data_IF_924110109910
#
_entry.id   IF_924110109910
#
_cell.length_a   1.000
_cell.length_b   1.000
_cell.length_c   1.000
_cell.angle_alpha   90.00
_cell.angle_beta   90.00
_cell.angle_gamma   90.00
#
_symmetry.space_group_name_H-M   'P 1'
#
loop_
_entity.id
_entity.type
_entity.pdbx_description
1 polymer ?
#
# COMPACT_ATOMS: atom_id res chain seq x y z
N UNK A 1 0.77 18.21 -6.07
CA UNK A 1 0.78 17.26 -7.05
C UNK A 1 2.31 17.10 -6.83
N UNK A 2 2.97 15.57 -6.95
CA UNK A 2 4.46 15.57 -7.02
C UNK A 2 5.23 16.15 -8.03
N UNK A 3 6.67 16.20 -7.19
CA UNK A 3 7.17 17.75 -8.25
C UNK A 3 8.06 17.08 -9.37
N UNK A 4 8.28 18.11 -10.10
CA UNK A 4 8.80 17.42 -11.57
C UNK A 4 10.41 17.76 -11.42
N UNK A 5 10.99 17.09 -10.10
CA UNK A 5 12.36 16.92 -10.89
C UNK A 5 12.62 15.73 -10.96
N UNK A 6 13.65 14.62 -11.21
CA UNK A 6 13.74 13.36 -11.30
C UNK A 6 14.68 13.14 -10.02
N UNK A 7 13.60 12.93 -9.03
CA UNK A 7 14.36 12.08 -7.80
C UNK A 7 14.67 10.80 -8.15
N UNK A 8 15.88 10.53 -6.97
CA UNK A 8 15.74 9.21 -7.09
C UNK A 8 15.21 8.11 -6.99
N UNK A 9 15.13 6.98 -8.13
CA UNK A 9 14.16 6.10 -8.06
C UNK A 9 13.49 6.04 -6.56
N UNK A 10 12.12 5.70 -6.66
CA UNK A 10 11.04 5.59 -5.75
C UNK A 10 11.12 3.78 -5.44
N UNK A 11 10.86 3.62 -3.89
CA UNK A 11 11.41 2.25 -3.24
C UNK A 11 9.89 1.54 -4.06
N UNK A 12 10.68 0.01 -4.44
CA UNK A 12 10.04 -0.40 -4.67
C UNK A 12 9.18 -1.55 -3.47
N UNK A 13 7.18 -1.08 -3.26
CA UNK A 13 6.70 -1.42 -2.72
C UNK A 13 6.13 -2.66 -2.68
N UNK A 14 6.34 -3.84 -4.02
CA UNK A 14 6.04 -4.97 -4.08
C UNK A 14 6.79 -5.20 -5.45
N UNK A 15 6.52 -6.87 -5.56
CA UNK A 15 7.15 -7.49 -7.11
C UNK A 15 6.70 -8.55 -6.94
N UNK A 16 5.94 -8.99 -8.15
CA UNK A 16 5.36 -10.07 -8.32
C UNK A 16 5.38 -10.27 -10.06
N UNK A 17 5.71 -11.72 -9.90
CA UNK A 17 6.09 -12.14 -11.29
C UNK A 17 4.68 -12.71 -11.61
N UNK A 18 4.37 -12.98 -13.11
CA UNK A 18 3.26 -13.83 -13.54
C UNK A 18 1.49 -13.90 -12.56
N UNK A 19 1.73 -12.50 -11.67
CA UNK A 19 0.58 -11.81 -11.02
C UNK A 19 -0.60 -11.64 -11.64
N UNK A 20 -2.04 -12.27 -11.61
CA UNK A 20 -2.73 -12.00 -11.66
C UNK A 20 -3.47 -10.34 -11.21
N UNK A 21 -3.31 -9.83 -10.32
CA UNK A 21 -3.32 -8.52 -9.46
C UNK A 21 -2.91 -8.04 -10.27
N UNK A 22 -2.01 -7.70 -11.66
CA UNK A 22 -1.28 -6.84 -12.10
C UNK A 22 -2.10 -7.13 -13.47
N UNK A 23 -2.51 -7.83 -14.01
CA UNK A 23 -3.31 -8.13 -15.14
C UNK A 23 -4.12 -7.54 -15.35
N UNK A 24 -4.67 -7.59 -16.99
CA UNK A 24 -6.14 -7.25 -17.17
C UNK A 24 -7.40 -7.94 -16.31
N UNK A 25 -6.74 -8.97 -16.15
CA UNK A 25 -8.13 -10.03 -15.55
C UNK A 25 -8.59 -9.58 -14.17
N UNK A 26 -7.97 -9.21 -13.52
CA UNK A 26 -8.46 -8.89 -12.02
C UNK A 26 -7.06 -7.52 -11.50
N UNK A 27 -7.10 -6.33 -11.87
CA UNK A 27 -6.77 -5.55 -12.10
C UNK A 27 -6.35 -4.92 -10.60
N UNK A 28 -6.47 -5.79 -9.20
CA UNK A 28 -6.33 -5.35 -8.10
C UNK A 28 -5.32 -5.58 -7.24
N UNK A 29 -4.10 -4.89 -7.73
CA UNK A 29 -2.91 -4.73 -6.92
C UNK A 29 -2.87 -4.04 -6.02
N UNK A 30 -2.70 -4.51 -4.15
CA UNK A 30 -2.37 -3.41 -3.00
C UNK A 30 -1.17 -3.67 -2.66
N UNK A 31 -0.24 -2.79 -2.57
CA UNK A 31 1.12 -2.50 -2.22
C UNK A 31 1.48 -2.20 -1.18
N UNK A 32 2.72 -2.02 -0.41
CA UNK A 32 2.68 -0.84 0.48
C UNK A 32 4.72 -1.61 1.08
N UNK A 33 5.28 0.21 1.61
CA UNK A 33 6.16 -0.23 2.37
C UNK A 33 6.12 0.55 3.55
N UNK A 34 7.12 -0.29 4.61
CA UNK A 34 7.40 1.09 5.85
C UNK A 34 8.61 1.93 5.50
N UNK A 35 8.08 3.07 5.49
CA UNK A 35 8.67 4.37 4.96
C UNK A 35 9.00 5.35 5.86
N UNK A 36 10.24 5.79 5.91
CA UNK A 36 10.75 6.70 6.75
C UNK A 36 10.79 8.46 6.39
N UNK A 37 9.95 9.51 6.58
CA UNK A 37 9.81 10.39 6.30
C UNK A 37 11.20 11.33 6.25
N UNK A 38 11.66 12.45 5.56
CA UNK A 38 12.48 13.34 5.63
C UNK A 38 12.90 14.00 7.30
N UNK A 39 11.93 13.91 8.30
CA UNK A 39 11.98 14.13 9.47
C UNK A 39 11.78 13.11 10.37
N UNK A 40 12.35 12.03 9.91
CA UNK A 40 12.76 10.87 10.48
C UNK A 40 11.92 10.15 11.37
N UNK A 41 9.96 10.64 10.96
CA UNK A 41 9.48 9.87 11.41
C UNK A 41 8.52 8.63 10.38
N UNK A 42 8.43 7.14 10.87
CA UNK A 42 8.23 6.18 10.40
C UNK A 42 6.38 6.15 10.33
N UNK A 43 6.37 5.37 8.85
CA UNK A 43 4.63 5.37 8.19
C UNK A 43 4.72 3.86 7.43
N UNK A 44 4.31 2.88 7.79
CA UNK A 44 3.09 2.31 6.88
C UNK A 44 2.37 3.29 5.97
N UNK A 45 2.89 3.75 4.65
CA UNK A 45 2.44 3.65 3.63
C UNK A 45 1.73 2.72 2.43
N UNK A 46 0.54 2.80 1.88
CA UNK A 46 -0.05 1.42 0.96
C UNK A 46 -1.11 2.52 0.13
N UNK A 47 -0.76 2.04 -1.00
CA UNK A 47 -1.33 2.13 -2.43
C UNK A 47 -2.61 0.95 -2.91
N UNK A 48 -3.31 0.76 -3.38
CA UNK A 48 -4.57 -0.07 -4.33
C UNK A 48 -4.83 0.52 -5.50
N UNK A 49 -5.09 -0.54 -6.44
CA UNK A 49 -6.21 0.00 -7.77
C UNK A 49 -7.17 0.64 -7.46
N UNK A 50 -8.10 0.94 -8.14
CA UNK A 50 -8.74 2.23 -8.28
C UNK A 50 -10.19 1.16 -7.94
N UNK A 51 -10.11 0.15 -7.81
CA UNK A 51 -11.62 -1.06 -6.91
C UNK A 51 -11.49 -0.73 -5.84
N UNK A 52 -10.22 -0.16 -4.89
CA UNK A 52 -10.33 -0.53 -3.59
C UNK A 52 -11.37 1.06 -3.23
N UNK A 53 -12.40 0.80 -2.30
CA UNK A 53 -12.99 1.27 -1.61
C UNK A 53 -12.15 1.60 -0.05
N UNK A 54 -11.59 0.74 0.35
CA UNK A 54 -10.88 1.35 1.53
C UNK A 54 -9.61 0.26 1.99
N UNK A 55 -8.31 0.75 2.63
CA UNK A 55 -7.61 0.05 3.33
C UNK A 55 -7.16 0.33 4.06
N UNK A 56 -6.23 -1.09 4.92
CA UNK A 56 -6.38 -1.25 6.54
C UNK A 56 -4.72 -2.11 6.41
N UNK A 57 -4.08 -1.38 7.57
CA UNK A 57 -2.70 -2.41 7.76
C UNK A 57 -3.12 -3.10 9.49
N UNK A 58 -2.50 -3.58 9.68
CA UNK A 58 -2.03 -5.19 11.01
C UNK A 58 -0.67 -5.18 11.31
N UNK A 59 -0.50 -5.81 12.04
CA UNK A 59 0.90 -6.45 12.45
C UNK A 59 1.71 -5.53 12.94
N UNK A 60 1.77 -4.95 14.16
CA UNK A 60 2.69 -4.25 14.81
C UNK A 60 2.55 -2.70 14.21
N UNK A 61 1.23 -2.64 13.41
CA UNK A 61 0.36 -1.32 13.85
C UNK A 61 -0.57 -1.51 13.08
N UNK A 62 -1.62 -0.37 13.58
CA UNK A 62 -3.15 -0.90 13.37
C UNK A 62 -3.77 0.14 12.58
N UNK A 63 -4.23 0.30 11.49
CA UNK A 63 -4.83 1.75 10.97
C UNK A 63 -5.59 1.40 9.85
N UNK A 64 -6.63 2.50 9.25
CA UNK A 64 -7.69 2.20 8.29
C UNK A 64 -7.76 3.07 7.63
N UNK A 65 -7.72 3.43 6.13
CA UNK A 65 -8.31 4.95 5.54
C UNK A 65 -9.40 4.37 4.69
N UNK A 66 -10.39 4.96 4.61
CA UNK A 66 -11.33 4.94 2.94
C UNK A 66 -10.65 5.27 1.36
N UNK A 67 -10.82 4.54 0.72
CA UNK A 67 -10.52 5.11 -0.73
C UNK A 67 -8.82 3.55 -0.99
N UNK A 68 -8.19 3.88 -1.75
CA UNK A 68 -7.51 3.29 -2.46
C UNK A 68 -5.90 3.72 -1.65
N UNK A 69 -5.50 4.66 -0.54
CA UNK A 69 -4.03 5.24 -0.29
C UNK A 69 -4.17 4.99 1.34
N UNK A 70 -3.55 4.70 2.16
CA UNK A 70 -3.27 4.96 3.23
C UNK A 70 -1.68 5.18 3.51
N UNK A 71 -1.84 5.63 4.58
CA UNK A 71 -0.79 6.62 5.49
C UNK A 71 -1.08 6.55 6.96
N UNK A 72 0.06 5.27 7.55
CA UNK A 72 -0.40 5.08 8.88
C UNK A 72 0.63 5.51 9.98
N UNK A 73 1.15 6.15 10.78
CA UNK A 73 2.24 6.38 11.63
C UNK A 73 2.46 5.06 12.16
N UNK A 74 3.93 4.56 12.33
CA UNK A 74 4.53 3.45 12.91
C UNK A 74 5.50 3.39 13.55
N UNK A 75 5.95 2.62 14.33
CA UNK A 75 7.50 2.81 14.42
C UNK A 75 8.72 1.56 13.70
N UNK A 76 9.49 1.93 13.94
CA UNK A 76 10.59 1.16 12.99
C UNK A 76 10.67 -0.07 13.35
N UNK A 77 10.84 -0.74 11.87
CA UNK A 77 11.02 -2.03 12.11
C UNK A 77 10.08 -3.34 11.95
N UNK A 78 8.48 -2.78 11.95
CA UNK A 78 7.11 -3.33 11.97
C UNK A 78 7.38 -3.86 10.42
N UNK A 79 6.56 -4.90 10.53
CA UNK A 79 6.45 -5.68 9.42
C UNK A 79 4.79 -5.52 9.20
N UNK A 80 3.71 -4.84 8.87
CA UNK A 80 2.48 -4.58 8.26
C UNK A 80 2.05 -5.69 7.20
N UNK A 81 0.94 -6.50 7.67
CA UNK A 81 -0.09 -6.79 6.78
C UNK A 81 -0.87 -5.93 6.05
N UNK A 82 -1.53 -5.50 5.15
CA UNK A 82 -2.34 -5.01 4.40
C UNK A 82 -2.96 -5.57 4.66
N UNK A 83 -4.55 -5.31 3.82
CA UNK A 83 -5.48 -5.45 3.18
C UNK A 83 -6.48 -4.55 3.06
N UNK A 84 -7.40 -4.92 2.23
CA UNK A 84 -8.58 -3.33 1.67
C UNK A 84 -9.90 -4.27 1.12
N UNK A 85 -10.82 -3.34 1.32
CA UNK A 85 -11.96 -4.09 1.06
C UNK A 85 -12.20 -2.91 -0.54
N UNK A 86 -12.94 -3.50 -1.60
CA UNK A 86 -13.27 -3.58 -2.82
C UNK A 86 -14.78 -2.60 -2.69
N UNK A 87 -14.72 -2.09 -3.39
CA UNK A 87 -16.30 -1.55 -3.90
C UNK A 87 -17.08 -2.55 -4.36
N UNK A 88 -17.37 -3.72 -4.56
CA UNK A 88 -17.82 -4.80 -4.30
C UNK A 88 -18.01 -5.39 -2.87
N UNK A 89 -17.63 -5.11 -1.95
CA UNK A 89 -17.57 -5.33 -0.40
C UNK A 89 -16.63 -6.84 -0.57
N UNK A 90 -15.80 -7.17 -1.15
CA UNK A 90 -14.84 -7.75 -0.95
C UNK A 90 -13.53 -7.91 -0.63
N UNK A 91 -12.75 -8.92 0.00
CA UNK A 91 -11.67 -8.48 0.74
C UNK A 91 -10.58 -9.03 -0.20
N UNK A 92 -9.62 -8.35 -0.20
CA UNK A 92 -8.27 -8.61 -0.95
C UNK A 92 -6.88 -8.46 -0.23
N UNK A 93 -5.88 -9.43 -0.21
CA UNK A 93 -4.41 -9.01 0.50
C UNK A 93 -3.81 -8.11 -0.40
N UNK A 94 -3.05 -8.00 0.01
CA UNK A 94 -1.45 -7.49 -0.68
C UNK A 94 -0.60 -8.11 -1.63
N UNK A 95 -0.27 -7.76 -2.66
CA UNK A 95 0.44 -8.36 -4.09
C UNK A 95 1.16 -9.72 -2.89
N UNK A 96 1.19 -10.75 -3.79
CA UNK A 96 2.18 -11.72 -3.44
C UNK A 96 3.38 -12.54 -3.93
#
# INVERSE_FOLDING_TARGET
APSARPAAPGAVAARGEDAPECGARTPRVLAGVLWQSPGGRWYVLAAGSEQFASLSTSGGVTGSAPGRLLAVPAAEGVRPRLGGRLKDGSRVGALH
#
